data_IF_208310595424
#
_entry.id   IF_208310595424
#
_cell.length_a   1.000
_cell.length_b   1.000
_cell.length_c   1.000
_cell.angle_alpha   90.00
_cell.angle_beta   90.00
_cell.angle_gamma   90.00
#
_symmetry.space_group_name_H-M   'P 1'
#
loop_
_entity.id
_entity.type
_entity.pdbx_description
1 polymer ?
#
# COMPACT_ATOMS: atom_id res chain seq x y z
N UNK A 1 22.56 22.74 -9.71
CA UNK A 1 23.19 22.28 -7.88
C UNK A 1 21.81 23.30 -7.19
N UNK A 2 21.09 22.66 -5.78
CA UNK A 2 20.08 22.87 -5.12
C UNK A 2 20.70 24.03 -4.25
N UNK A 3 19.70 25.12 -5.04
CA UNK A 3 19.72 26.58 -4.18
C UNK A 3 19.93 26.17 -2.60
N UNK A 4 20.82 27.05 -1.39
CA UNK A 4 21.04 26.74 -0.50
C UNK A 4 19.47 27.33 0.73
N UNK A 5 19.46 26.50 2.15
CA UNK A 5 18.73 26.89 2.64
C UNK A 5 18.86 28.39 3.56
N UNK A 6 17.98 29.01 3.18
CA UNK A 6 18.01 30.00 4.34
C UNK A 6 17.14 30.43 5.27
N UNK A 7 17.36 31.43 5.72
CA UNK A 7 16.55 31.84 7.33
C UNK A 7 15.06 32.26 6.95
N UNK A 8 15.13 32.86 5.64
CA UNK A 8 14.00 33.20 5.15
C UNK A 8 12.65 32.01 5.12
N UNK A 9 13.37 30.77 4.51
CA UNK A 9 12.75 29.31 4.31
C UNK A 9 12.54 29.28 5.64
N UNK A 10 13.48 29.02 6.87
CA UNK A 10 12.76 28.50 7.85
C UNK A 10 11.83 29.31 8.64
N UNK A 11 12.10 30.32 8.74
CA UNK A 11 10.51 31.42 8.83
C UNK A 11 9.28 31.05 8.47
N UNK A 12 9.65 31.39 6.86
CA UNK A 12 8.12 30.89 6.33
C UNK A 12 7.61 29.77 6.76
N UNK A 13 8.71 28.32 6.92
CA UNK A 13 8.19 27.32 7.32
C UNK A 13 7.02 27.12 8.77
N UNK A 14 8.18 27.85 9.76
CA UNK A 14 7.55 27.92 11.26
C UNK A 14 5.94 29.08 11.07
N UNK A 15 5.87 30.21 10.16
CA UNK A 15 4.43 30.64 9.89
C UNK A 15 3.60 29.53 9.40
N UNK A 16 3.50 29.27 8.27
CA UNK A 16 3.05 28.58 7.82
C UNK A 16 2.31 27.10 8.49
N UNK A 17 3.40 26.86 9.17
CA UNK A 17 2.93 25.39 9.82
C UNK A 17 2.01 25.80 11.14
N UNK A 18 2.50 26.94 12.32
CA UNK A 18 1.53 27.57 12.92
C UNK A 18 -0.07 28.09 12.54
N UNK A 19 -0.25 28.36 11.23
CA UNK A 19 -1.12 28.46 10.25
C UNK A 19 -2.17 26.98 10.32
N UNK A 20 -1.84 26.28 10.68
CA UNK A 20 -2.08 24.37 9.95
C UNK A 20 -1.81 24.04 8.89
N UNK A 21 -0.47 24.92 7.65
CA UNK A 21 -1.06 24.42 6.48
C UNK A 21 -0.55 23.36 6.20
N UNK A 22 -0.32 22.36 5.37
CA UNK A 22 0.32 20.54 5.40
C UNK A 22 1.46 21.21 4.59
N UNK A 23 3.06 20.10 4.58
CA UNK A 23 3.68 20.10 4.06
C UNK A 23 3.89 20.56 2.63
N UNK A 24 3.06 19.78 1.66
CA UNK A 24 3.07 20.14 0.75
C UNK A 24 2.09 21.42 -0.22
N UNK A 25 1.60 21.97 0.76
CA UNK A 25 0.97 23.08 0.84
C UNK A 25 2.48 24.30 1.03
N UNK A 26 3.02 24.10 1.75
CA UNK A 26 4.24 24.82 2.23
C UNK A 26 5.22 25.09 1.36
N UNK A 27 5.43 23.58 1.05
CA UNK A 27 6.22 23.34 -0.18
C UNK A 27 5.97 24.53 -1.75
N UNK A 28 4.96 24.13 -2.16
CA UNK A 28 4.29 25.29 -3.32
C UNK A 28 4.79 26.76 -2.88
N UNK A 29 4.04 26.61 -1.75
CA UNK A 29 3.87 27.89 -1.60
C UNK A 29 5.96 29.65 -1.29
N UNK A 30 6.47 28.43 -0.88
CA UNK A 30 7.71 28.96 -0.86
C UNK A 30 9.06 28.33 -2.00
N UNK A 31 7.92 27.73 -3.11
CA UNK A 31 9.01 26.92 -3.87
C UNK A 31 10.30 26.46 -3.90
N UNK A 32 10.28 25.47 -2.98
CA UNK A 32 10.68 24.15 -2.18
C UNK A 32 10.05 22.87 -2.03
N UNK A 33 11.13 21.94 -2.68
CA UNK A 33 10.57 20.45 -1.99
C UNK A 33 10.40 20.51 -1.00
N UNK A 34 9.06 19.13 -0.62
CA UNK A 34 8.41 18.84 0.32
C UNK A 34 9.85 18.15 1.03
N UNK A 35 10.60 17.59 0.69
CA UNK A 35 12.21 16.95 1.43
C UNK A 35 12.67 18.60 2.05
N UNK A 36 12.59 19.33 1.58
CA UNK A 36 13.51 20.84 2.02
C UNK A 36 12.90 20.98 3.20
N UNK A 37 10.97 20.76 2.96
CA UNK A 37 10.40 21.50 3.94
C UNK A 37 10.46 20.75 5.10
N UNK A 38 10.32 18.74 4.88
CA UNK A 38 10.80 18.26 5.93
C UNK A 38 11.80 18.46 6.83
N UNK A 39 13.75 18.58 6.04
CA UNK A 39 14.50 19.21 7.01
C UNK A 39 14.33 20.11 7.98
N UNK A 40 13.49 21.41 7.06
CA UNK A 40 13.71 22.26 8.05
C UNK A 40 12.82 22.13 9.34
N UNK A 41 11.23 21.93 9.06
CA UNK A 41 10.70 21.18 9.89
C UNK A 41 11.14 20.27 11.58
N UNK A 42 12.14 19.56 10.74
CA UNK A 42 12.59 18.50 11.87
C UNK A 42 13.73 19.25 12.34
N UNK A 43 14.41 20.42 11.71
CA UNK A 43 15.35 21.41 12.73
C UNK A 43 14.72 22.33 13.49
N UNK A 44 13.22 22.89 13.15
CA UNK A 44 12.53 23.58 14.02
C UNK A 44 11.50 22.87 15.06
N UNK A 45 12.08 21.83 15.22
CA UNK A 45 10.99 20.99 16.06
C UNK A 45 9.78 20.81 16.06
N UNK A 46 9.55 20.75 14.50
CA UNK A 46 7.97 20.92 13.70
C UNK A 46 7.20 19.61 13.84
N UNK A 47 6.22 19.18 13.68
CA UNK A 47 6.12 18.23 13.67
C UNK A 47 4.10 18.28 12.58
N UNK A 48 4.07 17.74 11.47
CA UNK A 48 2.78 17.82 10.78
C UNK A 48 2.20 16.48 11.63
N UNK A 49 1.14 16.64 11.49
CA UNK A 49 -0.42 15.62 11.76
C UNK A 49 -0.86 14.73 10.84
N UNK A 50 -0.91 15.29 9.84
CA UNK A 50 -1.63 15.22 8.86
C UNK A 50 -1.21 12.94 8.25
N UNK A 51 0.33 13.17 8.76
CA UNK A 51 0.89 11.90 8.38
C UNK A 51 0.33 10.58 9.01
N UNK A 52 -0.48 10.81 9.84
CA UNK A 52 -1.17 9.50 10.73
C UNK A 52 -2.47 8.94 10.21
N UNK A 53 -3.30 10.77 9.56
CA UNK A 53 -4.28 10.12 8.98
C UNK A 53 -3.96 10.01 7.28
N UNK A 54 -3.29 9.93 6.51
CA UNK A 54 -2.67 9.81 5.32
C UNK A 54 -1.85 7.88 5.35
N UNK A 55 -1.15 7.40 6.24
CA UNK A 55 -0.70 6.38 6.23
C UNK A 55 -1.72 5.60 6.71
N UNK A 56 -2.69 6.01 8.40
CA UNK A 56 -3.95 4.88 7.92
C UNK A 56 -5.27 5.00 6.87
N UNK A 57 -5.01 5.87 6.10
CA UNK A 57 -5.74 5.66 4.89
C UNK A 57 -5.14 4.81 3.28
N UNK A 58 -4.33 5.18 3.87
CA UNK A 58 -3.06 3.72 2.72
C UNK A 58 -3.28 2.54 3.32
N UNK A 59 -2.59 2.15 4.35
CA UNK A 59 -3.03 0.97 4.77
C UNK A 59 -4.68 0.39 4.39
N UNK A 60 -5.69 1.31 4.67
CA UNK A 60 -6.87 0.85 4.49
C UNK A 60 -6.75 0.44 2.62
N UNK A 61 -6.22 1.43 1.98
CA UNK A 61 -6.59 1.16 0.34
C UNK A 61 -5.60 -0.21 0.31
N UNK A 62 -4.51 -0.50 0.76
CA UNK A 62 -3.93 -1.52 0.57
C UNK A 62 -4.60 -2.68 0.74
N UNK A 63 -5.16 -3.13 2.29
CA UNK A 63 -6.33 -3.99 2.42
C UNK A 63 -7.49 -3.90 1.74
N UNK A 64 -8.26 -3.28 1.02
CA UNK A 64 -9.05 -3.02 0.12
C UNK A 64 -8.85 -3.57 -1.38
N UNK A 65 -7.53 -3.26 -1.60
CA UNK A 65 -7.05 -3.81 -2.73
C UNK A 65 -6.54 -5.31 -2.74
N UNK A 66 -6.24 -5.96 -1.69
CA UNK A 66 -5.67 -6.90 -1.54
C UNK A 66 -7.44 -8.19 -1.18
N UNK A 67 -8.36 -7.52 -1.25
CA UNK A 67 -9.69 -8.26 -0.79
C UNK A 67 -9.92 -8.25 -2.30
N UNK A 68 -10.14 -7.30 -3.11
CA UNK A 68 -10.46 -7.16 -3.85
C UNK A 68 -9.25 -8.31 -5.29
N UNK A 69 -8.46 -8.68 -5.19
CA UNK A 69 -7.51 -9.13 -5.90
C UNK A 69 -8.08 -10.76 -5.22
N UNK A 70 -8.35 -11.03 -3.89
CA UNK A 70 -8.68 -12.39 -3.97
C UNK A 70 -9.73 -12.70 -4.10
N UNK A 71 -11.25 -11.62 -4.39
CA UNK A 71 -12.21 -11.91 -5.07
C UNK A 71 -12.13 -12.05 -6.35
N UNK A 72 -11.36 -11.48 -7.02
CA UNK A 72 -11.19 -11.65 -8.94
C UNK A 72 -10.52 -12.90 -9.00
N UNK A 73 -9.59 -13.00 -7.75
CA UNK A 73 -8.75 -14.53 -8.15
C UNK A 73 -9.61 -15.86 -8.22
N UNK A 74 -10.65 -15.57 -7.23
CA UNK A 74 -12.46 -16.58 -6.87
C UNK A 74 -12.99 -16.77 -7.98
N UNK A 75 -13.70 -15.49 -8.21
CA UNK A 75 -14.18 -15.56 -9.52
C UNK A 75 -14.13 -15.85 -10.68
N UNK A 76 -12.80 -15.82 -11.11
CA UNK A 76 -11.51 -16.39 -12.09
C UNK A 76 -11.76 -18.12 -12.28
N UNK A 77 -11.62 -18.37 -10.96
CA UNK A 77 -11.43 -19.97 -10.93
C UNK A 77 -12.93 -20.35 -11.11
N UNK A 78 -13.96 -19.85 -10.19
CA UNK A 78 -15.03 -20.16 -10.71
C UNK A 78 -15.61 -20.58 -11.84
N UNK A 79 -15.32 -19.13 -12.76
CA UNK A 79 -15.65 -19.05 -14.08
C UNK A 79 -15.20 -20.11 -14.93
N UNK A 80 -14.15 -20.31 -14.11
CA UNK A 80 -13.08 -21.76 -15.01
C UNK A 80 -13.44 -23.04 -14.61
N UNK A 81 -14.51 -23.73 -14.05
CA UNK A 81 -15.03 -24.20 -13.33
C UNK A 81 -16.03 -24.90 -14.15
N UNK A 82 -16.73 -23.27 -14.19
CA UNK A 82 -18.37 -23.79 -14.98
C UNK A 82 -17.87 -23.46 -16.38
N UNK A 83 -17.08 -23.18 -16.95
CA UNK A 83 -16.61 -23.46 -18.37
C UNK A 83 -15.92 -24.76 -19.16
N UNK A 84 -15.72 -25.46 -17.47
CA UNK A 84 -14.87 -27.35 -17.91
C UNK A 84 -16.25 -27.57 -17.90
N UNK A 85 -17.30 -27.83 -17.18
CA UNK A 85 -18.94 -28.18 -16.82
C UNK A 85 -19.18 -28.10 -18.55
N UNK A 86 -19.27 -26.74 -18.86
CA UNK A 86 -19.62 -26.81 -20.35
C UNK A 86 -19.08 -27.32 -21.53
N UNK A 87 -17.48 -27.51 -21.12
CA UNK A 87 -17.20 -28.46 -22.33
C UNK A 87 -17.57 -29.73 -22.16
N UNK A 88 -17.65 -30.83 -20.68
CA UNK A 88 -18.32 -32.20 -20.82
C UNK A 88 -19.58 -32.13 -21.64
N UNK A 89 -20.79 -31.04 -21.53
CA UNK A 89 -22.01 -30.65 -22.24
C UNK A 89 -22.68 -30.36 -23.57
N UNK A 90 -21.17 -30.02 -24.26
CA UNK A 90 -20.84 -29.13 -25.59
C UNK A 90 -21.48 -30.31 -26.46
N UNK A 91 -22.62 -29.34 -27.55
CA UNK A 91 -23.25 -30.07 -28.46
C UNK A 91 -22.15 -30.23 -29.87
N UNK A 92 -21.33 -29.58 -29.66
CA UNK A 92 -20.22 -30.02 -30.79
C UNK A 92 -18.54 -29.43 -30.29
N UNK A 93 -17.95 -30.32 -31.31
CA UNK A 93 -16.19 -30.06 -30.76
C UNK A 93 -15.85 -28.52 -31.35
N UNK A 94 -16.34 -27.72 -31.91
CA UNK A 94 -16.21 -26.06 -31.86
C UNK A 94 -16.37 -25.37 -30.73
N UNK A 95 -17.87 -25.88 -30.11
CA UNK A 95 -18.28 -25.45 -28.33
C UNK A 95 -17.71 -26.33 -27.48
N UNK A 96 -16.84 -27.05 -27.35
CA UNK A 96 -16.33 -27.71 -26.40
C UNK A 96 -14.96 -26.92 -26.33
N UNK A 97 -14.03 -26.58 -27.90
CA UNK A 97 -12.82 -25.80 -27.75
C UNK A 97 -12.96 -24.71 -27.06
N UNK A 98 -14.41 -24.00 -27.25
CA UNK A 98 -14.40 -22.78 -27.21
C UNK A 98 -14.42 -22.62 -25.78
N UNK A 99 -15.19 -23.32 -25.11
CA UNK A 99 -15.71 -23.52 -23.32
C UNK A 99 -13.47 -23.92 -23.04
N UNK A 100 -13.27 -24.90 -23.67
CA UNK A 100 -12.09 -25.51 -22.68
C UNK A 100 -11.02 -24.00 -23.12
N UNK A 101 -10.86 -22.90 -23.91
CA UNK A 101 -10.30 -22.17 -24.01
C UNK A 101 -10.52 -21.07 -23.35
N UNK A 102 -11.92 -20.65 -23.02
CA UNK A 102 -12.11 -20.08 -22.10
C UNK A 102 -11.71 -20.20 -20.36
N UNK A 103 -11.87 -21.32 -19.98
CA UNK A 103 -11.61 -22.27 -18.80
C UNK A 103 -9.77 -21.87 -18.70
N UNK A 104 -8.94 -21.98 -19.48
CA UNK A 104 -7.94 -21.60 -19.75
C UNK A 104 -7.67 -20.48 -19.58
N UNK A 105 -8.19 -19.30 -19.97
CA UNK A 105 -7.68 -17.78 -19.90
C UNK A 105 -8.19 -17.13 -18.46
N UNK A 106 -9.51 -18.22 -18.15
CA UNK A 106 -9.70 -17.88 -17.01
C UNK A 106 -8.63 -18.41 -15.59
N UNK A 107 -8.54 -19.50 -15.77
CA UNK A 107 -7.01 -20.38 -15.13
C UNK A 107 -5.90 -19.10 -14.61
N UNK A 108 -5.25 -18.52 -15.94
CA UNK A 108 -4.45 -17.42 -16.38
C UNK A 108 -4.05 -16.67 -15.61
N UNK A 109 -5.71 -16.01 -15.84
CA UNK A 109 -6.15 -14.95 -15.19
C UNK A 109 -6.13 -15.38 -13.19
N UNK A 110 -6.95 -16.04 -12.86
CA UNK A 110 -6.58 -16.88 -11.73
C UNK A 110 -5.29 -16.71 -10.94
N UNK A 111 -4.01 -17.45 -11.67
CA UNK A 111 -3.10 -17.87 -11.76
C UNK A 111 -2.04 -16.48 -11.38
N UNK A 112 -3.01 -15.69 -12.22
CA UNK A 112 -1.68 -14.08 -12.52
C UNK A 112 -2.53 -13.35 -10.81
N UNK A 113 -3.37 -13.45 -10.37
CA UNK A 113 -3.91 -12.57 -9.54
C UNK A 113 -3.30 -12.77 -8.10
N UNK A 114 -3.72 -14.31 -8.10
CA UNK A 114 -3.07 -14.58 -6.81
C UNK A 114 -1.23 -14.92 -6.76
N UNK A 115 -0.63 -14.42 -7.62
CA UNK A 115 0.47 -14.36 -7.56
C UNK A 115 1.00 -12.66 -7.21
N UNK A 116 0.28 -11.58 -7.97
CA UNK A 116 0.34 -10.80 -7.40
C UNK A 116 -0.25 -10.46 -5.90
N UNK A 117 -0.92 -11.22 -5.33
CA UNK A 117 -1.19 -11.05 -4.09
C UNK A 117 -0.26 -11.46 -3.14
N UNK A 118 0.54 -12.46 -3.28
CA UNK A 118 1.96 -13.10 -3.06
C UNK A 118 2.99 -12.66 -2.65
N UNK A 119 3.15 -11.67 -3.88
CA UNK A 119 4.02 -10.53 -3.55
C UNK A 119 3.85 -9.30 -3.03
N UNK A 120 2.41 -9.38 -3.23
CA UNK A 120 2.51 -7.86 -2.11
C UNK A 120 2.31 -8.84 -0.73
N UNK A 121 2.03 -9.71 -0.24
CA UNK A 121 2.31 -9.98 1.25
C UNK A 121 2.91 -10.47 1.58
N UNK A 122 4.33 -11.05 0.96
CA UNK A 122 5.64 -11.04 1.72
C UNK A 122 6.31 -9.57 1.33
N UNK A 123 6.43 -9.07 0.47
CA UNK A 123 7.01 -7.77 0.20
C UNK A 123 6.70 -6.26 1.19
N UNK A 124 6.03 -6.28 2.02
CA UNK A 124 6.25 -5.02 2.85
C UNK A 124 7.02 -5.23 3.95
N UNK A 125 7.94 -4.14 3.60
CA UNK A 125 9.18 -3.62 4.12
C UNK A 125 8.27 -2.70 5.24
N UNK A 126 7.07 -2.07 5.28
CA UNK A 126 6.35 -1.40 6.07
C UNK A 126 5.95 -1.79 7.28
N UNK A 127 5.34 -3.23 7.13
CA UNK A 127 5.07 -4.32 7.83
C UNK A 127 6.26 -4.59 9.01
N UNK A 128 6.96 -5.09 8.27
CA UNK A 128 8.60 -5.28 9.34
C UNK A 128 8.89 -3.61 9.64
N UNK A 129 8.80 -2.75 9.41
CA UNK A 129 9.20 -1.57 9.76
C UNK A 129 8.28 -0.76 11.09
N UNK A 130 6.93 -1.08 10.94
CA UNK A 130 6.01 -1.36 12.16
C UNK A 130 6.30 -1.95 13.14
N UNK A 131 6.23 -3.41 13.31
CA UNK A 131 6.80 -3.96 14.20
C UNK A 131 7.91 -3.48 14.88
N UNK A 132 9.05 -3.46 14.14
CA UNK A 132 10.31 -2.50 14.51
C UNK A 132 10.24 -1.35 16.15
N UNK A 133 9.05 -0.61 14.61
CA UNK A 133 8.42 0.31 15.91
C UNK A 133 8.14 0.63 17.10
N UNK A 134 6.83 -0.51 17.02
CA UNK A 134 6.03 -1.30 17.90
C UNK A 134 6.99 -1.81 19.14
N UNK A 135 7.99 -2.69 18.80
CA UNK A 135 8.73 -2.39 19.84
C UNK A 135 9.74 -1.67 20.09
N UNK A 136 9.87 -0.69 19.48
CA UNK A 136 10.91 0.15 19.87
C UNK A 136 9.93 1.51 20.73
N UNK A 137 8.47 1.41 20.74
CA UNK A 137 7.48 2.06 21.19
C UNK A 137 7.20 1.67 22.39
N UNK A 138 6.86 0.11 22.97
CA UNK A 138 6.53 -0.99 23.93
C UNK A 138 7.11 -1.55 24.65
N UNK A 139 8.46 -1.68 23.63
CA UNK A 139 9.21 -2.63 24.47
C UNK A 139 9.00 -3.99 23.76
N UNK A 140 10.23 -5.05 23.55
CA UNK A 140 10.05 -6.58 23.25
C UNK A 140 9.13 -6.94 23.78
N UNK A 141 7.61 -7.65 23.30
CA UNK A 141 7.08 -8.21 23.93
C UNK A 141 7.18 -9.53 24.51
N UNK A 142 8.28 -9.80 24.82
CA UNK A 142 9.26 -11.23 25.23
C UNK A 142 8.75 -11.24 26.68
N UNK A 143 8.20 -11.29 27.44
CA UNK A 143 8.23 -11.76 29.03
C UNK A 143 8.10 -12.90 29.01
N UNK A 144 8.51 -13.97 28.85
CA UNK A 144 8.12 -15.32 29.21
C UNK A 144 9.16 -15.46 30.94
N UNK A 145 8.52 -14.81 32.15
CA UNK A 145 8.59 -15.01 33.34
C UNK A 145 8.47 -16.86 33.44
N UNK A 146 9.97 -17.48 33.21
CA UNK A 146 10.07 -18.52 34.41
C UNK A 146 10.83 -18.08 35.69
N UNK A 147 10.29 -17.80 36.50
CA UNK A 147 11.02 -18.23 37.89
C UNK A 147 10.27 -19.12 38.33
N UNK A 148 11.30 -20.01 38.92
CA UNK A 148 11.22 -20.62 40.04
C UNK A 148 12.12 -21.83 39.59
#
# INVERSE_FOLDING_TARGET
MAEPITARDREAVRRLHAEGKSRNHIARTIGRSAATVSKIARTEGLTFSGGARVAAATEARRADAAARREQLADEALDGALGQVVKTTGAESARDARDHATAARALTEVHARVAELARQTGTGSSGGAMLDRLADVLLGPTGGDGQGV
#
